data_IF_619679412382
#
_entry.id   IF_619679412382
#
_cell.length_a   1.000
_cell.length_b   1.000
_cell.length_c   1.000
_cell.angle_alpha   90.00
_cell.angle_beta   90.00
_cell.angle_gamma   90.00
#
_symmetry.space_group_name_H-M   'P 1'
#
loop_
_entity.id
_entity.type
_entity.pdbx_description
1 polymer ?
#
# COMPACT_ATOMS: atom_id res chain seq x y z
N UNK A 1 -18.13 14.14 4.80
CA UNK A 1 -18.41 14.22 3.21
C UNK A 1 -18.78 12.59 2.88
N UNK A 2 -19.46 11.57 2.79
CA UNK A 2 -20.21 10.60 1.99
C UNK A 2 -20.58 10.21 1.11
N UNK A 3 -19.82 9.30 0.57
CA UNK A 3 -20.25 8.68 -0.56
C UNK A 3 -21.21 7.10 -0.75
N UNK A 4 -22.43 7.00 -1.26
CA UNK A 4 -22.95 6.02 -1.32
C UNK A 4 -22.71 4.97 -1.61
N UNK A 5 -23.04 3.75 -1.20
CA UNK A 5 -22.69 2.52 -1.65
C UNK A 5 -24.40 1.90 -2.56
N UNK A 6 -24.38 2.54 -2.66
CA UNK A 6 -25.99 2.37 -3.62
C UNK A 6 -25.90 2.20 -5.02
N UNK A 7 -25.89 0.86 -5.70
CA UNK A 7 -25.74 0.65 -7.46
C UNK A 7 -24.16 1.09 -7.54
N UNK A 8 -23.27 0.88 -6.58
CA UNK A 8 -21.76 1.90 -6.49
C UNK A 8 -21.05 0.54 -5.74
N UNK A 9 -20.13 -0.28 -6.76
CA UNK A 9 -18.88 -0.95 -6.66
C UNK A 9 -17.88 -0.23 -6.33
N UNK A 10 -17.37 -0.06 -4.70
CA UNK A 10 -16.19 0.96 -4.43
C UNK A 10 -15.10 -0.06 -4.64
N UNK A 11 -13.30 0.58 -5.54
CA UNK A 11 -12.34 0.21 -4.84
C UNK A 11 -10.94 0.72 -4.76
N UNK A 12 -10.26 0.68 -4.71
CA UNK A 12 -9.01 1.55 -4.19
C UNK A 12 -8.91 1.80 -2.86
N UNK A 13 -8.43 2.66 -2.36
CA UNK A 13 -8.30 2.93 -1.03
C UNK A 13 -6.60 2.12 -0.78
N UNK A 14 -7.29 1.84 0.55
CA UNK A 14 -6.02 1.27 1.29
C UNK A 14 -6.20 -0.17 1.41
N UNK A 15 -5.07 -1.22 1.56
CA UNK A 15 -4.63 -2.50 1.72
C UNK A 15 -5.86 -2.39 3.60
N UNK A 16 -5.99 -3.47 3.98
CA UNK A 16 -6.55 -3.72 5.18
C UNK A 16 -6.46 -5.37 5.43
N UNK A 17 -6.36 -5.53 6.55
CA UNK A 17 -6.23 -6.86 7.32
C UNK A 17 -6.93 -7.96 6.63
N UNK A 18 -8.24 -7.96 6.44
CA UNK A 18 -9.30 -8.54 5.80
C UNK A 18 -9.77 -7.96 4.62
N UNK A 19 -8.84 -8.15 3.40
CA UNK A 19 -9.38 -7.38 1.97
C UNK A 19 -10.12 -8.02 1.31
N UNK A 20 -11.02 -7.18 0.59
CA UNK A 20 -12.13 -7.33 0.05
C UNK A 20 -12.20 -6.50 -1.03
N UNK A 21 -13.07 -7.14 -2.02
CA UNK A 21 -13.23 -6.10 -3.22
C UNK A 21 -14.16 -6.63 -3.96
N UNK A 22 -15.07 -6.06 -4.03
CA UNK A 22 -15.37 -4.52 -3.77
C UNK A 22 -15.26 -4.53 -2.06
N UNK A 23 -14.75 -2.72 -2.05
CA UNK A 23 -14.74 -2.44 -0.49
C UNK A 23 -15.94 -2.41 0.13
N UNK A 24 -17.55 -2.33 -0.68
CA UNK A 24 -18.61 -2.93 -0.01
C UNK A 24 -19.13 -3.27 0.94
N UNK A 25 -18.18 -4.43 0.88
CA UNK A 25 -17.95 -5.21 2.00
C UNK A 25 -17.22 -5.47 3.04
N UNK A 26 -16.78 -4.57 3.29
CA UNK A 26 -15.84 -4.03 4.89
C UNK A 26 -16.66 -3.01 5.31
N UNK A 27 -16.53 -3.31 6.33
CA UNK A 27 -16.60 -2.30 7.79
C UNK A 27 -15.25 -2.05 8.61
N UNK A 28 -15.39 -0.11 8.54
CA UNK A 28 -14.27 0.12 9.13
C UNK A 28 -14.76 1.20 10.23
N UNK A 29 -14.33 1.49 11.16
CA UNK A 29 -14.44 2.51 12.25
C UNK A 29 -13.90 3.65 11.59
N UNK A 30 -14.70 4.71 12.21
CA UNK A 30 -13.91 6.06 11.45
C UNK A 30 -12.48 6.38 12.27
N UNK A 31 -11.28 6.07 11.57
CA UNK A 31 -9.86 6.07 11.52
C UNK A 31 -9.13 6.95 10.83
N UNK A 32 -7.79 7.64 11.56
CA UNK A 32 -6.93 8.15 10.54
C UNK A 32 -6.31 7.51 9.40
N UNK A 33 -6.17 7.77 8.37
CA UNK A 33 -6.21 7.22 7.16
C UNK A 33 -4.68 7.61 6.73
N UNK A 34 -4.08 6.23 7.81
CA UNK A 34 -2.46 6.41 7.71
C UNK A 34 -1.91 4.93 7.42
N UNK A 35 -0.58 4.64 7.02
CA UNK A 35 -0.34 3.61 7.37
C UNK A 35 -0.05 2.67 9.00
N UNK A 36 -0.30 1.83 8.97
CA UNK A 36 0.44 1.08 9.88
C UNK A 36 0.44 -0.52 10.09
N UNK A 37 1.25 -0.91 10.80
CA UNK A 37 1.73 -2.66 10.97
C UNK A 37 0.41 -3.31 11.46
N UNK A 38 -0.15 -3.99 10.22
CA UNK A 38 -1.51 -5.02 11.04
C UNK A 38 -1.16 -5.86 11.55
N UNK A 39 -0.01 -6.22 11.62
CA UNK A 39 0.47 -7.23 12.92
C UNK A 39 -0.25 -6.76 14.49
N UNK A 40 0.11 -5.58 14.17
CA UNK A 40 0.57 -4.79 15.48
C UNK A 40 -1.46 -4.20 15.61
N UNK A 41 -1.81 -3.47 14.93
CA UNK A 41 -2.91 -2.75 14.44
C UNK A 41 -4.01 -3.92 13.53
N UNK A 42 -4.09 -5.18 13.51
CA UNK A 42 -5.32 -5.51 13.03
C UNK A 42 -6.23 -4.81 11.77
N UNK A 43 -7.27 -3.80 12.60
CA UNK A 43 -8.20 -3.20 12.31
C UNK A 43 -7.96 -2.14 11.74
N UNK A 44 -6.37 -1.63 11.56
CA UNK A 44 -6.05 -0.02 10.86
C UNK A 44 -5.72 -0.42 9.40
N UNK A 45 -4.72 0.32 8.74
CA UNK A 45 -4.74 0.42 7.07
C UNK A 45 -2.94 -0.20 7.05
N UNK A 46 -2.83 -0.82 6.00
CA UNK A 46 -1.90 -1.33 5.52
C UNK A 46 -0.85 -0.83 4.87
N UNK A 47 0.68 -1.20 4.74
CA UNK A 47 1.51 -0.63 3.63
C UNK A 47 1.00 0.23 2.56
N UNK A 48 0.15 -0.30 1.61
CA UNK A 48 -0.47 0.31 0.54
C UNK A 48 -1.42 1.35 0.93
N UNK A 49 -1.52 2.25 0.85
CA UNK A 49 -2.38 3.32 1.11
C UNK A 49 -2.31 4.62 -0.14
N UNK A 50 -3.50 4.19 -1.30
CA UNK A 50 -3.76 4.64 -2.05
C UNK A 50 -5.18 6.17 -1.46
N UNK A 51 -5.01 7.05 -1.85
CA UNK A 51 -5.38 8.27 -1.60
C UNK A 51 -6.62 8.24 -2.79
N UNK A 52 -6.77 7.42 -3.72
CA UNK A 52 -8.10 7.27 -4.69
C UNK A 52 -8.90 6.00 -4.68
N UNK A 53 -10.46 6.09 -4.96
CA UNK A 53 -11.62 5.81 -4.67
C UNK A 53 -12.03 5.60 -5.32
N UNK A 54 -12.18 4.43 -6.24
CA UNK A 54 -13.00 4.34 -7.93
C UNK A 54 -14.08 3.54 -7.48
N UNK A 55 -15.31 4.18 -8.31
CA UNK A 55 -16.58 3.69 -8.69
C UNK A 55 -16.82 3.04 -9.40
N UNK A 56 -17.85 1.86 -9.82
CA UNK A 56 -18.19 1.06 -11.17
C UNK A 56 -19.07 1.93 -11.97
N UNK A 57 -19.96 3.20 -11.61
CA UNK A 57 -20.28 3.57 -12.21
C UNK A 57 -19.50 4.90 -12.77
N UNK A 58 -18.29 5.24 -12.89
CA UNK A 58 -17.49 5.95 -13.52
C UNK A 58 -17.08 7.20 -13.01
N UNK A 59 -17.41 7.51 -11.51
CA UNK A 59 -17.14 7.94 -10.51
C UNK A 59 -16.33 7.81 -9.77
N UNK A 60 -15.20 8.98 -9.59
CA UNK A 60 -14.02 8.86 -8.52
C UNK A 60 -13.56 9.62 -7.83
N UNK A 61 -12.96 9.34 -6.19
CA UNK A 61 -12.70 10.57 -4.94
C UNK A 61 -11.48 10.00 -5.08
N UNK A 62 -10.64 11.08 -4.98
CA UNK A 62 -9.06 11.45 -5.13
C UNK A 62 -8.92 12.10 -3.58
N UNK A 63 -8.62 12.25 -2.50
CA UNK A 63 -8.17 12.86 -1.69
C UNK A 63 -6.84 13.70 -1.84
N UNK A 64 -6.63 15.17 -1.81
CA UNK A 64 -5.57 15.55 -1.61
C UNK A 64 -4.80 15.23 -0.74
N UNK A 65 -3.03 15.08 -1.30
CA UNK A 65 -1.98 14.91 -0.58
C UNK A 65 -1.55 15.93 0.37
N UNK A 66 -0.91 15.45 1.47
CA UNK A 66 -1.02 16.08 2.54
C UNK A 66 -1.78 16.59 3.58
N UNK A 67 -3.27 16.15 3.15
CA UNK A 67 -4.52 16.47 3.69
C UNK A 67 -4.51 15.56 5.13
N UNK A 68 -4.53 15.44 6.42
CA UNK A 68 -5.32 14.29 7.29
C UNK A 68 -6.46 14.41 6.98
N UNK A 69 -6.95 13.07 7.15
CA UNK A 69 -8.30 12.66 6.94
C UNK A 69 -8.43 11.17 7.53
N UNK A 70 -9.81 11.09 8.28
CA UNK A 70 -10.24 9.92 8.96
C UNK A 70 -11.33 9.37 7.81
N UNK A 71 -10.97 8.35 7.80
CA UNK A 71 -12.22 7.51 7.22
C UNK A 71 -13.03 6.64 7.68
N UNK A 72 -14.05 6.25 7.36
CA UNK A 72 -14.84 5.14 7.88
C UNK A 72 -15.39 4.12 6.25
N UNK A 73 -15.91 3.03 6.88
CA UNK A 73 -16.54 1.98 6.06
C UNK A 73 -17.49 1.42 5.98
N UNK A 74 -18.89 1.59 5.92
CA UNK A 74 -19.88 1.36 6.44
C UNK A 74 -20.36 0.43 5.52
N UNK A 75 -20.73 -1.03 5.88
CA UNK A 75 -20.96 -1.70 5.09
C UNK A 75 -22.16 -1.75 4.00
N UNK A 76 -21.83 -1.92 2.48
CA UNK A 76 -22.94 -2.05 1.91
C UNK A 76 -24.24 -0.11 2.09
N UNK A 77 -23.17 0.69 2.59
CA UNK A 77 -23.78 1.95 3.32
C UNK A 77 -22.84 2.61 2.67
N UNK A 78 -21.80 3.01 2.42
CA UNK A 78 -20.95 4.68 2.34
C UNK A 78 -19.90 4.38 2.58
N UNK A 79 -18.57 5.02 2.04
CA UNK A 79 -17.26 5.63 2.08
C UNK A 79 -17.95 6.91 2.80
N UNK A 80 -17.36 7.32 4.51
CA UNK A 80 -17.35 8.86 4.70
C UNK A 80 -15.71 9.27 5.05
N UNK A 81 -15.62 10.53 4.67
CA UNK A 81 -14.51 11.20 4.79
C UNK A 81 -14.83 12.72 5.83
N UNK A 82 -14.17 12.46 7.07
CA UNK A 82 -13.69 13.42 7.86
C UNK A 82 -12.43 14.12 8.31
N UNK A 83 -12.34 15.59 8.83
CA UNK A 83 -11.38 16.18 9.17
C UNK A 83 -11.37 15.50 10.70
N UNK A 84 -9.57 15.02 10.46
CA UNK A 84 -9.76 15.27 12.14
C UNK A 84 -9.74 16.48 12.71
N UNK A 85 -10.84 16.41 14.15
CA UNK A 85 -10.76 17.68 14.85
C UNK A 85 -9.41 18.25 15.13
N UNK A 86 -8.31 19.47 14.64
CA UNK A 86 -8.05 20.05 15.32
C UNK A 86 -7.42 21.41 15.37
N UNK A 87 -6.90 21.92 16.53
CA UNK A 87 -7.07 23.58 16.57
C UNK A 87 -6.15 24.18 15.15
N UNK A 88 -6.24 23.72 14.59
CA UNK A 88 -5.74 24.13 12.73
C UNK A 88 -6.45 23.43 12.30
N UNK A 89 -8.19 24.65 11.53
CA UNK A 89 -8.88 23.16 11.01
C UNK A 89 -8.27 23.22 9.20
N UNK A 90 -7.32 22.86 9.06
CA UNK A 90 -6.86 22.28 7.45
C UNK A 90 -8.48 21.73 6.74
N UNK A 91 -8.65 22.22 5.79
CA UNK A 91 -10.17 21.95 5.33
C UNK A 91 -9.83 20.32 4.46
N UNK A 92 -10.97 19.41 4.47
CA UNK A 92 -10.86 18.44 3.78
C UNK A 92 -11.41 18.99 2.59
N UNK A 93 -10.13 18.52 1.74
CA UNK A 93 -9.86 18.62 0.37
C UNK A 93 -10.08 17.54 -0.68
N UNK A 94 -10.64 17.03 -1.38
CA UNK A 94 -10.79 16.01 -2.57
C UNK A 94 -11.44 16.46 -3.78
N UNK A 95 -11.38 15.63 -4.77
CA UNK A 95 -11.55 15.86 -6.25
C UNK A 95 -12.46 14.85 -6.48
N UNK A 96 -13.56 15.05 -6.99
CA UNK A 96 -14.40 13.99 -7.42
C UNK A 96 -14.28 14.42 -9.10
N UNK A 97 -14.45 13.02 -9.60
CA UNK A 97 -14.01 12.93 -11.26
C UNK A 97 -15.35 12.15 -11.63
N UNK A 98 -16.24 12.20 -12.75
CA UNK A 98 -17.47 11.62 -13.05
C UNK A 98 -17.14 11.58 -14.94
N UNK A 99 -16.88 10.35 -15.20
CA UNK A 99 -17.05 10.13 -16.30
C UNK A 99 -18.28 9.07 -16.84
N UNK A 100 -18.22 8.48 -17.99
CA UNK A 100 -19.29 7.40 -18.44
C UNK A 100 -18.71 6.01 -18.42
N UNK A 101 -17.80 5.63 -17.90
CA UNK A 101 -17.51 4.54 -17.39
C UNK A 101 -16.03 4.56 -16.22
N UNK A 102 -16.21 3.28 -15.37
CA UNK A 102 -15.11 3.43 -14.71
C UNK A 102 -13.50 3.13 -15.46
N UNK A 103 -13.64 2.67 -16.43
CA UNK A 103 -12.22 2.88 -17.51
C UNK A 103 -11.53 4.01 -17.91
N UNK A 104 -12.86 4.78 -18.14
CA UNK A 104 -13.05 6.49 -18.67
C UNK A 104 -11.93 7.38 -17.35
N UNK A 105 -12.93 7.06 -16.44
CA UNK A 105 -12.53 7.85 -14.95
C UNK A 105 -11.23 7.71 -14.81
N UNK A 106 -10.88 6.36 -15.15
CA UNK A 106 -9.31 6.12 -14.47
C UNK A 106 -8.52 6.55 -15.55
N UNK A 107 -8.80 6.36 -16.60
CA UNK A 107 -7.62 6.82 -17.58
C UNK A 107 -7.21 8.29 -17.30
N UNK A 108 -8.68 9.52 -16.87
CA UNK A 108 -8.40 10.91 -17.00
C UNK A 108 -8.02 11.05 -15.75
N UNK A 109 -7.93 10.57 -14.49
CA UNK A 109 -7.23 10.35 -13.41
C UNK A 109 -5.90 9.73 -13.23
N UNK A 110 -5.52 9.43 -14.04
CA UNK A 110 -3.93 9.03 -14.30
C UNK A 110 -3.22 9.93 -15.22
N UNK A 111 -3.98 10.75 -15.85
CA UNK A 111 -3.10 11.83 -16.40
C UNK A 111 -2.37 12.85 -15.67
N UNK A 112 -2.99 13.45 -14.53
CA UNK A 112 -2.19 14.33 -13.84
C UNK A 112 -1.10 13.65 -12.49
N UNK A 113 -1.51 12.26 -12.16
CA UNK A 113 -0.27 11.87 -11.40
C UNK A 113 0.94 10.81 -12.54
N UNK A 114 0.47 11.61 -13.42
CA UNK A 114 2.09 11.14 -14.31
C UNK A 114 2.85 12.41 -14.69
N UNK A 115 2.58 13.35 -14.58
CA UNK A 115 3.23 14.29 -14.12
C UNK A 115 4.66 14.22 -13.34
N UNK A 116 4.85 13.93 -12.01
CA UNK A 116 5.70 13.49 -11.84
C UNK A 116 6.73 12.06 -12.58
N UNK A 117 8.07 12.67 -13.37
CA UNK A 117 8.36 11.57 -14.21
C UNK A 117 8.78 10.12 -13.50
N UNK A 118 7.73 9.44 -13.12
CA UNK A 118 8.03 7.75 -12.47
C UNK A 118 9.33 7.40 -13.51
N UNK A 119 10.41 7.47 -12.78
CA UNK A 119 11.44 6.74 -13.35
C UNK A 119 11.31 4.98 -12.74
N UNK A 120 10.88 4.47 -13.99
CA UNK A 120 10.25 2.67 -13.30
C UNK A 120 11.84 2.85 -12.69
N UNK A 121 11.58 1.67 -11.17
CA UNK A 121 13.10 1.37 -10.65
C UNK A 121 13.50 0.14 -11.93
N UNK A 122 14.36 0.15 -11.25
CA UNK A 122 14.76 -1.17 -12.25
C UNK A 122 14.56 -2.70 -12.09
N UNK A 123 13.65 -3.25 -12.96
CA UNK A 123 12.88 -4.29 -12.82
C UNK A 123 13.49 -5.62 -12.70
N UNK A 124 14.72 -5.57 -12.94
CA UNK A 124 15.86 -6.92 -12.94
C UNK A 124 15.31 -7.72 -11.67
N UNK A 125 15.31 -7.27 -10.60
CA UNK A 125 14.50 -7.91 -9.50
C UNK A 125 13.86 -8.60 -9.45
N UNK A 126 12.65 -8.35 -10.43
CA UNK A 126 11.47 -9.44 -11.00
C UNK A 126 11.84 -10.26 -11.67
N UNK A 127 13.22 -10.45 -12.13
CA UNK A 127 13.44 -11.55 -13.82
C UNK A 127 13.95 -12.74 -12.68
N UNK A 128 14.60 -12.55 -11.27
CA UNK A 128 15.56 -13.53 -11.31
C UNK A 128 14.52 -13.68 -9.25
N UNK A 129 15.26 -15.54 -9.35
CA UNK A 129 14.80 -15.45 -7.80
C UNK A 129 15.27 -14.65 -6.61
N UNK A 130 14.34 -14.56 -5.84
CA UNK A 130 14.92 -13.92 -4.37
C UNK A 130 14.92 -15.02 -3.57
N UNK A 131 16.32 -15.41 -3.12
CA UNK A 131 16.34 -15.71 -1.78
C UNK A 131 16.13 -15.23 -0.61
N UNK A 132 15.63 -16.10 0.88
CA UNK A 132 15.73 -15.49 1.83
C UNK A 132 16.26 -15.98 2.59
N UNK A 133 17.51 -16.11 3.52
CA UNK A 133 18.40 -16.18 4.63
C UNK A 133 17.32 -16.19 6.10
N UNK A 134 17.29 -16.96 6.80
CA UNK A 134 16.29 -17.28 7.76
C UNK A 134 17.26 -17.17 9.23
N UNK A 135 18.46 -17.04 8.72
CA UNK A 135 19.53 -17.64 10.28
C UNK A 135 19.33 -16.33 11.38
N UNK A 136 19.16 -16.11 12.14
CA UNK A 136 18.92 -14.93 13.44
C UNK A 136 20.61 -14.71 13.79
N UNK A 137 21.04 -13.65 13.97
CA UNK A 137 22.38 -13.60 14.20
C UNK A 137 22.99 -12.36 14.68
N UNK A 138 23.77 -11.88 15.94
CA UNK A 138 23.94 -10.97 16.46
C UNK A 138 25.18 -10.46 16.26
N UNK A 139 25.96 -11.04 14.77
CA UNK A 139 27.08 -10.46 14.91
C UNK A 139 27.32 -10.09 13.41
N UNK A 140 27.85 -9.22 12.72
CA UNK A 140 28.43 -9.06 11.22
C UNK A 140 29.09 -10.47 11.20
N UNK A 141 30.03 -11.11 11.50
CA UNK A 141 31.48 -11.75 11.67
C UNK A 141 30.59 -13.30 11.66
N UNK A 142 29.14 -13.54 11.66
CA UNK A 142 27.70 -14.54 11.95
C UNK A 142 26.99 -14.47 10.40
N UNK A 143 26.90 -13.37 10.25
CA UNK A 143 26.09 -13.25 9.11
C UNK A 143 26.77 -13.80 8.00
N UNK A 144 27.91 -12.75 7.61
CA UNK A 144 28.79 -13.06 6.23
C UNK A 144 29.06 -14.63 6.15
N UNK A 145 29.54 -15.10 7.21
CA UNK A 145 29.51 -17.08 6.87
C UNK A 145 28.64 -17.42 6.70
N UNK A 146 27.35 -16.74 7.36
CA UNK A 146 26.16 -17.93 6.95
C UNK A 146 25.76 -17.64 5.88
N UNK A 147 25.57 -16.15 5.38
CA UNK A 147 25.39 -15.58 4.01
C UNK A 147 26.46 -16.38 2.67
N UNK A 148 27.64 -16.79 3.08
CA UNK A 148 28.46 -17.53 2.20
C UNK A 148 28.30 -18.69 2.35
N UNK A 149 28.14 -19.60 3.55
CA UNK A 149 27.65 -21.04 3.44
C UNK A 149 26.19 -21.04 2.65
N UNK A 150 25.17 -19.89 2.41
CA UNK A 150 23.80 -20.11 1.95
C UNK A 150 24.13 -20.24 0.40
N UNK A 151 24.85 -18.70 0.21
CA UNK A 151 25.49 -18.87 -1.42
C UNK A 151 25.92 -19.87 -2.03
N UNK A 152 27.09 -20.76 -0.97
CA UNK A 152 27.89 -21.99 -1.50
C UNK A 152 26.63 -23.21 -1.66
N UNK A 153 25.65 -23.09 -0.64
CA UNK A 153 24.30 -24.14 -1.61
C UNK A 153 23.64 -24.23 -2.64
N UNK A 154 23.44 -22.64 -2.85
CA UNK A 154 22.65 -22.05 -3.87
C UNK A 154 23.40 -22.21 -5.24
N UNK A 155 24.43 -22.20 -5.13
CA UNK A 155 25.32 -22.46 -6.59
C UNK A 155 25.91 -24.15 -6.83
N UNK A 156 26.42 -24.92 -5.68
CA UNK A 156 26.14 -26.35 -5.49
C UNK A 156 24.84 -27.08 -6.12
N UNK A 157 23.60 -26.53 -6.11
CA UNK A 157 22.18 -26.64 -6.56
C UNK A 157 21.96 -26.23 -8.04
N UNK A 158 22.89 -25.65 -8.48
CA UNK A 158 22.50 -24.81 -9.67
C UNK A 158 21.22 -23.64 -9.50
N UNK A 159 20.96 -23.31 -8.52
CA UNK A 159 20.17 -22.37 -8.30
C UNK A 159 20.25 -21.42 -9.21
N UNK A 160 21.09 -21.22 -10.05
CA UNK A 160 21.06 -19.72 -11.17
C UNK A 160 21.25 -18.31 -10.29
N UNK A 161 21.10 -17.77 -11.37
CA UNK A 161 21.26 -16.14 -10.76
C UNK A 161 20.47 -15.62 -9.41
N UNK A 162 20.19 -14.48 -9.22
CA UNK A 162 19.12 -14.39 -7.49
C UNK A 162 19.87 -13.22 -6.92
N UNK A 163 18.66 -12.78 -6.25
CA UNK A 163 19.29 -11.77 -5.11
C UNK A 163 19.17 -12.85 -3.90
N UNK A 164 19.82 -12.42 -2.84
CA UNK A 164 19.70 -12.79 -1.58
C UNK A 164 19.18 -11.66 -0.44
N UNK A 165 18.04 -11.45 -0.30
CA UNK A 165 17.43 -10.47 0.47
C UNK A 165 18.02 -10.75 1.98
N UNK A 166 18.20 -9.58 2.40
CA UNK A 166 19.31 -9.14 3.66
C UNK A 166 17.70 -8.74 4.40
N UNK A 167 17.73 -8.90 5.90
CA UNK A 167 16.66 -8.11 7.06
C UNK A 167 16.83 -6.55 7.47
N UNK A 168 16.37 -6.11 8.12
CA UNK A 168 16.93 -4.50 8.48
C UNK A 168 17.68 -4.95 10.00
N UNK A 169 17.94 -5.78 10.75
CA UNK A 169 18.38 -6.02 11.73
C UNK A 169 20.12 -6.75 11.36
N UNK A 170 20.47 -7.44 10.22
CA UNK A 170 21.08 -7.71 9.63
C UNK A 170 21.84 -6.28 8.47
N UNK A 171 21.35 -6.00 8.50
CA UNK A 171 22.13 -4.67 7.69
C UNK A 171 22.74 -3.97 8.70
N UNK A 172 22.02 -3.25 9.48
CA UNK A 172 22.38 -2.51 11.14
C UNK A 172 23.55 -3.33 11.53
N UNK A 173 23.53 -4.32 11.67
CA UNK A 173 25.16 -5.03 12.00
C UNK A 173 25.79 -5.66 11.13
N UNK A 174 25.76 -5.62 9.79
CA UNK A 174 26.69 -5.12 8.84
C UNK A 174 27.30 -3.77 8.49
N UNK A 175 26.92 -2.78 8.73
CA UNK A 175 26.53 -1.36 8.31
C UNK A 175 28.05 -0.96 9.59
N UNK A 176 28.20 -1.49 10.28
CA UNK A 176 29.03 -0.96 11.41
C UNK A 176 30.30 -1.79 11.38
#
# INVERSE_FOLDING_TARGET
NCFSMVNISWYGGASLGAQHWPLNNVNMELQPFVISDLKINPEGYGSVLERYFLGSTGVSVMLHENVPVLISLNRNTNICLENPSSSEVVPLKYTVCVSHSLLSVHQEMRSPISDHQRTLPNTNILRFPLWRHYGVSDSAAKIERDLRSFSNKLKRHNMGQGYISIDEHSTLLLSN
#
